data_IF_440994876328
#
_entry.id   IF_440994876328
#
_cell.length_a   1.000
_cell.length_b   1.000
_cell.length_c   1.000
_cell.angle_alpha   90.00
_cell.angle_beta   90.00
_cell.angle_gamma   90.00
#
_symmetry.space_group_name_H-M   'P 1'
#
loop_
_entity.id
_entity.type
_entity.pdbx_description
1 polymer ?
#
# COMPACT_ATOMS: atom_id res chain seq x y z
N UNK A 1 11.33 8.07 -13.70
CA UNK A 1 10.85 7.81 -12.26
C UNK A 1 9.59 8.17 -11.50
N UNK A 2 9.10 9.21 -11.70
CA UNK A 2 8.20 10.04 -11.17
C UNK A 2 6.99 9.42 -12.15
N UNK A 3 6.76 9.23 -13.52
CA UNK A 3 5.17 8.86 -14.25
C UNK A 3 5.11 7.27 -13.62
N UNK A 4 5.90 6.40 -13.58
CA UNK A 4 5.83 4.98 -13.16
C UNK A 4 5.13 4.84 -11.67
N UNK A 5 5.85 5.89 -10.73
CA UNK A 5 5.22 6.07 -9.21
C UNK A 5 3.35 6.46 -9.39
N UNK A 6 3.56 7.69 -10.54
CA UNK A 6 2.25 8.54 -10.43
C UNK A 6 0.95 7.43 -11.08
N UNK A 7 1.55 6.75 -12.24
CA UNK A 7 0.62 5.82 -13.02
C UNK A 7 0.39 4.94 -11.76
N UNK A 8 1.34 4.06 -11.34
CA UNK A 8 0.91 3.18 -9.60
C UNK A 8 -0.05 3.66 -8.89
N UNK A 9 0.44 5.08 -8.62
CA UNK A 9 -0.66 5.76 -7.47
C UNK A 9 -2.08 5.96 -8.05
N UNK A 10 -2.58 6.43 -9.08
CA UNK A 10 -3.66 6.73 -9.74
C UNK A 10 -4.33 5.29 -9.97
N UNK A 11 -3.81 4.53 -10.84
CA UNK A 11 -4.23 3.15 -10.98
C UNK A 11 -4.57 1.89 -10.01
N UNK A 12 -3.46 2.42 -8.84
CA UNK A 12 -3.83 0.94 -7.69
C UNK A 12 -4.61 1.79 -6.21
N UNK A 13 -4.55 3.42 -6.51
CA UNK A 13 -5.09 4.38 -5.34
C UNK A 13 -6.30 4.67 -5.51
N UNK A 14 -6.86 5.27 -6.26
CA UNK A 14 -8.03 6.58 -6.81
C UNK A 14 -8.50 5.29 -7.77
N UNK A 15 -8.36 4.33 -7.93
CA UNK A 15 -9.08 3.98 -9.40
C UNK A 15 -9.86 2.60 -8.50
N UNK A 16 -8.75 2.13 -7.77
CA UNK A 16 -9.20 1.05 -6.83
C UNK A 16 -9.71 1.35 -6.12
N UNK A 17 -9.83 2.09 -5.15
CA UNK A 17 -10.87 2.85 -3.87
C UNK A 17 -12.43 3.24 -4.64
N UNK A 18 -12.09 3.90 -5.76
CA UNK A 18 -13.46 4.22 -5.84
C UNK A 18 -14.12 3.09 -6.85
N UNK A 19 -13.60 1.81 -7.30
CA UNK A 19 -13.92 0.35 -7.31
C UNK A 19 -14.69 -0.30 -6.09
N UNK A 20 -13.75 -0.17 -5.10
CA UNK A 20 -14.05 -0.71 -3.93
C UNK A 20 -15.03 0.18 -2.90
N UNK A 21 -15.31 1.23 -2.78
CA UNK A 21 -16.82 2.18 -2.37
C UNK A 21 -17.60 2.05 -3.49
N UNK A 22 -17.78 1.80 -4.68
CA UNK A 22 -18.71 1.79 -5.61
C UNK A 22 -19.85 0.56 -5.17
N UNK A 23 -20.90 0.53 -4.90
CA UNK A 23 -21.82 0.24 -4.19
C UNK A 23 -22.61 -0.65 -5.65
N UNK A 24 -22.55 -0.23 -6.60
CA UNK A 24 -22.99 -0.58 -7.66
C UNK A 24 -21.99 -1.70 -8.92
N UNK A 25 -21.03 -1.65 -7.86
CA UNK A 25 -20.04 -2.76 -8.51
C UNK A 25 -20.59 -3.95 -7.50
N UNK A 26 -19.95 -5.33 -8.51
CA UNK A 26 -20.40 -6.51 -7.92
C UNK A 26 -19.74 -6.72 -6.82
N UNK A 27 -20.17 -7.14 -6.03
CA UNK A 27 -19.54 -7.36 -4.64
C UNK A 27 -18.53 -8.35 -4.43
N UNK A 28 -18.12 -9.40 -5.95
CA UNK A 28 -16.90 -10.50 -5.93
C UNK A 28 -16.14 -9.29 -6.68
N UNK A 29 -16.40 -8.49 -7.41
CA UNK A 29 -15.19 -7.69 -8.11
C UNK A 29 -14.28 -6.73 -6.91
N UNK A 30 -15.61 -5.95 -5.96
CA UNK A 30 -14.99 -4.96 -4.85
C UNK A 30 -13.75 -6.01 -4.03
N UNK A 31 -14.45 -7.32 -3.27
CA UNK A 31 -13.65 -8.17 -2.59
C UNK A 31 -12.56 -8.58 -2.93
N UNK A 32 -12.22 -8.55 -4.32
CA UNK A 32 -11.37 -9.16 -5.31
C UNK A 32 -10.27 -8.34 -4.99
N UNK A 33 -10.49 -7.01 -5.80
CA UNK A 33 -9.73 -5.93 -6.01
C UNK A 33 -9.65 -5.73 -4.14
N UNK A 34 -10.21 -5.30 -3.26
CA UNK A 34 -9.95 -5.19 -1.62
C UNK A 34 -8.45 -6.34 -1.64
N UNK A 35 -8.83 -7.52 -1.88
CA UNK A 35 -7.90 -8.92 -1.58
C UNK A 35 -6.54 -8.47 -1.93
N UNK A 36 -6.47 -7.67 -3.44
CA UNK A 36 -5.00 -7.62 -4.24
C UNK A 36 -4.47 -6.04 -3.88
N UNK A 37 -5.36 -5.13 -3.44
CA UNK A 37 -4.75 -4.05 -2.48
C UNK A 37 -4.26 -4.59 -1.47
N UNK A 38 -4.56 -4.98 -0.89
CA UNK A 38 -4.22 -5.44 0.38
C UNK A 38 -3.00 -6.42 0.49
N UNK A 39 -3.30 -7.29 -0.15
CA UNK A 39 -1.62 -7.91 -0.72
C UNK A 39 -0.79 -7.10 -1.05
N UNK A 40 -1.05 -6.15 -1.79
CA UNK A 40 0.48 -5.43 -2.59
C UNK A 40 0.74 -4.37 -1.25
N UNK A 41 -0.11 -3.86 -0.22
CA UNK A 41 0.41 -3.03 0.61
C UNK A 41 1.06 -4.11 2.01
N UNK A 42 0.60 -5.20 2.55
CA UNK A 42 1.42 -6.29 2.96
C UNK A 42 2.86 -6.43 2.52
N UNK A 43 2.76 -6.93 0.93
CA UNK A 43 3.77 -6.99 0.44
C UNK A 43 5.03 -5.86 0.81
N UNK A 44 4.60 -4.71 0.45
CA UNK A 44 5.30 -3.67 1.04
C UNK A 44 5.72 -3.27 2.18
N UNK A 45 4.98 -3.56 3.28
CA UNK A 45 5.80 -3.40 4.49
C UNK A 45 6.55 -4.37 4.37
N UNK A 46 5.98 -5.74 4.40
CA UNK A 46 7.68 -6.51 4.32
C UNK A 46 8.73 -6.20 4.11
N UNK A 47 8.64 -5.58 2.73
CA UNK A 47 10.03 -5.40 2.10
C UNK A 47 10.64 -4.30 2.67
N UNK A 48 9.72 -3.01 3.69
CA UNK A 48 10.31 -2.08 4.52
C UNK A 48 10.81 -2.90 5.24
N UNK A 49 10.74 -3.66 6.12
CA UNK A 49 10.80 -4.48 6.97
C UNK A 49 11.95 -5.01 6.82
N UNK A 50 12.35 -5.64 6.09
CA UNK A 50 13.77 -6.31 5.58
C UNK A 50 14.39 -5.23 5.41
N UNK A 51 14.30 -3.81 4.74
CA UNK A 51 15.33 -2.84 4.46
C UNK A 51 15.47 -2.35 5.79
N UNK A 52 14.62 -2.12 6.83
CA UNK A 52 15.03 -1.72 8.14
C UNK A 52 16.40 -2.68 8.91
N UNK A 53 16.08 -3.79 8.58
CA UNK A 53 17.11 -4.91 9.38
C UNK A 53 18.25 -4.47 8.32
N UNK A 54 18.39 -4.53 7.00
CA UNK A 54 19.73 -4.51 6.73
C UNK A 54 20.59 -2.75 6.66
N UNK A 55 19.62 -1.87 7.29
CA UNK A 55 20.44 -0.31 7.47
C UNK A 55 21.12 -0.60 8.13
N UNK A 56 22.19 0.29 7.63
CA UNK A 56 23.18 -0.08 8.75
C UNK A 56 22.57 1.37 10.09
N UNK A 57 22.89 2.69 8.86
CA UNK A 57 22.11 4.24 9.53
C UNK A 57 20.52 4.29 10.63
N UNK A 58 21.09 4.43 11.83
CA UNK A 58 19.93 5.05 12.81
C UNK A 58 18.82 6.10 12.22
N UNK A 59 19.37 7.16 11.11
CA UNK A 59 18.22 7.70 10.79
C UNK A 59 17.84 6.97 9.77
N UNK A 60 18.21 6.37 8.65
CA UNK A 60 17.02 5.61 7.99
C UNK A 60 16.60 4.46 8.54
N UNK A 61 17.03 3.83 9.43
CA UNK A 61 15.79 3.09 10.56
C UNK A 61 14.78 4.52 10.37
N UNK A 62 14.61 5.06 11.53
CA UNK A 62 13.37 5.86 11.87
C UNK A 62 12.53 6.39 10.40
N UNK A 63 13.29 6.39 9.29
CA UNK A 63 12.38 7.05 8.03
C UNK A 63 11.47 5.52 7.68
N UNK A 64 12.00 4.24 7.76
CA UNK A 64 11.47 2.98 7.61
C UNK A 64 10.53 2.69 8.62
N UNK A 65 11.01 2.67 10.17
CA UNK A 65 9.82 3.18 10.89
C UNK A 65 8.27 3.64 10.21
N UNK A 66 8.91 5.10 10.12
CA UNK A 66 7.73 6.07 10.00
C UNK A 66 6.73 5.56 8.88
N UNK A 67 7.54 5.05 7.74
CA UNK A 67 6.45 4.61 6.69
C UNK A 67 6.05 3.46 6.49
N UNK A 68 6.35 2.71 7.52
CA UNK A 68 6.08 1.24 7.64
C UNK A 68 4.74 1.10 8.93
N UNK A 69 4.47 2.52 8.99
CA UNK A 69 3.34 2.65 10.36
C UNK A 69 2.55 3.62 9.33
N UNK A 70 2.86 4.42 8.94
CA UNK A 70 2.16 4.88 7.79
C UNK A 70 1.21 4.20 6.98
N UNK A 71 2.05 3.13 6.30
CA UNK A 71 1.28 2.08 5.46
C UNK A 71 0.25 0.79 6.23
N UNK A 72 1.09 0.94 7.42
CA UNK A 72 -0.27 -0.40 8.69
C UNK A 72 -1.68 1.04 9.20
N UNK A 73 -0.90 1.90 8.87
CA UNK A 73 -2.37 3.19 9.67
C UNK A 73 -3.21 3.08 8.46
N UNK A 74 -2.70 2.80 6.63
CA UNK A 74 -3.84 3.15 5.43
C UNK A 74 -4.19 1.51 5.76
N UNK A 75 -3.98 0.62 5.70
CA UNK A 75 -4.78 -0.59 6.01
C UNK A 75 -5.62 -1.05 6.74
N UNK A 76 -5.47 -0.45 8.27
CA UNK A 76 -6.39 -0.22 8.92
C UNK A 76 -7.55 0.60 8.29
N UNK A 77 -7.15 1.60 7.63
CA UNK A 77 -8.62 2.61 7.40
C UNK A 77 -9.40 1.66 6.26
N UNK A 78 -8.66 1.23 5.68
CA UNK A 78 -8.54 0.36 4.51
C UNK A 78 -10.77 -0.52 4.56
#
# INVERSE_FOLDING_TARGET
>A
MEIIFRVLYTLLLDDCFEIISNKKISIVIRKTIFGIVTLFYSGLIVLFIAFLIKADSIVVKIIFILITILFLILLIKL
#
